data_IF_311701643986
#
_entry.id   IF_311701643986
#
_cell.length_a   1.000
_cell.length_b   1.000
_cell.length_c   1.000
_cell.angle_alpha   90.00
_cell.angle_beta   90.00
_cell.angle_gamma   90.00
#
_symmetry.space_group_name_H-M   'P 1'
#
loop_
_entity.id
_entity.type
_entity.pdbx_description
1 polymer ?
#
# COMPACT_ATOMS: atom_id res chain seq x y z
N UNK A 1 -24.50 20.55 -18.04
CA UNK A 1 -23.67 21.06 -17.65
C UNK A 1 -22.74 20.24 -16.30
N UNK A 2 -22.35 19.52 -16.40
CA UNK A 2 -21.86 18.63 -15.62
C UNK A 2 -20.73 19.85 -14.80
N UNK A 3 -20.38 20.65 -14.22
CA UNK A 3 -18.93 21.41 -13.87
C UNK A 3 -19.09 20.57 -12.43
N UNK A 4 -18.11 19.66 -12.67
CA UNK A 4 -17.56 19.07 -11.58
C UNK A 4 -16.77 19.58 -10.70
N UNK A 5 -17.14 19.57 -9.27
CA UNK A 5 -16.14 20.58 -8.54
C UNK A 5 -15.23 20.45 -8.32
N UNK A 6 -14.14 21.66 -7.26
CA UNK A 6 -12.59 21.45 -7.56
C UNK A 6 -12.61 20.47 -6.49
N UNK A 7 -13.79 20.02 -5.31
CA UNK A 7 -13.38 18.97 -4.17
C UNK A 7 -14.21 17.21 -5.04
N UNK A 8 -14.70 17.55 -6.22
CA UNK A 8 -14.67 15.93 -7.01
C UNK A 8 -13.79 15.89 -8.01
N UNK A 9 -13.03 16.60 -8.25
CA UNK A 9 -11.84 16.83 -8.96
C UNK A 9 -10.76 16.17 -7.84
N UNK A 10 -10.65 16.82 -6.75
CA UNK A 10 -9.65 16.59 -6.18
C UNK A 10 -9.88 15.07 -4.87
N UNK A 11 -11.18 14.57 -4.99
CA UNK A 11 -11.32 13.53 -5.09
C UNK A 11 -10.89 12.42 -5.71
N UNK A 12 -11.13 12.66 -6.98
CA UNK A 12 -10.65 11.28 -7.74
C UNK A 12 -9.36 11.32 -8.29
N UNK A 13 -8.38 12.51 -7.52
CA UNK A 13 -7.54 12.20 -7.64
C UNK A 13 -6.41 11.90 -6.69
N UNK A 14 -7.18 12.05 -5.31
CA UNK A 14 -6.72 11.26 -4.20
C UNK A 14 -7.00 9.67 -4.58
N UNK A 15 -8.22 9.45 -4.88
CA UNK A 15 -8.29 8.42 -4.92
C UNK A 15 -7.29 7.39 -6.22
N UNK A 16 -6.95 8.16 -7.45
CA UNK A 16 -6.38 7.63 -8.32
C UNK A 16 -5.10 7.40 -7.73
N UNK A 17 -4.42 8.12 -6.46
CA UNK A 17 -3.00 8.16 -6.13
C UNK A 17 -2.93 7.05 -5.19
N UNK A 18 -4.51 7.04 -4.60
CA UNK A 18 -4.18 5.55 -3.71
C UNK A 18 -4.21 4.52 -4.35
N UNK A 19 -5.63 4.35 -5.15
CA UNK A 19 -5.53 3.16 -6.33
C UNK A 19 -3.78 2.58 -6.51
N UNK A 20 -2.99 3.50 -7.24
CA UNK A 20 -1.66 3.64 -7.32
C UNK A 20 -1.19 2.72 -6.03
N UNK A 21 -0.94 3.47 -4.93
CA UNK A 21 -0.12 2.95 -3.73
C UNK A 21 -0.27 1.82 -3.13
N UNK A 22 -1.52 1.27 -3.52
CA UNK A 22 -2.35 -0.21 -3.00
C UNK A 22 -1.73 -1.25 -4.08
N UNK A 23 -2.11 -0.72 -5.34
CA UNK A 23 -1.06 -1.45 -6.24
C UNK A 23 0.15 -2.18 -6.22
N UNK A 24 1.42 -0.60 -5.99
CA UNK A 24 2.30 -1.12 -6.03
C UNK A 24 3.53 -1.19 -4.52
N UNK A 25 2.20 -0.91 -3.01
CA UNK A 25 3.06 -1.19 -2.10
C UNK A 25 2.29 -2.17 -0.65
N UNK A 26 1.02 -2.37 -1.28
CA UNK A 26 -0.17 -2.66 -0.54
C UNK A 26 0.19 -4.45 -0.16
N UNK A 27 1.17 -4.74 -1.23
CA UNK A 27 1.56 -6.45 -0.20
C UNK A 27 2.47 -6.14 0.81
N UNK A 28 3.03 -4.48 1.32
CA UNK A 28 3.78 -4.38 2.34
C UNK A 28 3.75 -5.40 4.37
N UNK A 29 2.19 -5.84 4.13
CA UNK A 29 2.02 -7.14 5.62
C UNK A 29 2.64 -7.80 5.69
N UNK A 30 2.81 -9.03 4.16
CA UNK A 30 3.61 -10.00 4.16
C UNK A 30 5.00 -9.86 3.96
N UNK A 31 5.55 -8.82 4.17
CA UNK A 31 6.79 -8.39 4.64
C UNK A 31 7.48 -7.89 5.60
N UNK A 32 6.33 -7.87 7.06
CA UNK A 32 6.64 -7.50 7.77
C UNK A 32 6.85 -8.31 8.62
N UNK A 33 8.18 -9.11 9.50
CA UNK A 33 8.55 -10.26 10.13
C UNK A 33 8.00 -9.60 11.73
N UNK A 34 7.38 -10.70 12.40
CA UNK A 34 6.85 -10.44 14.12
C UNK A 34 7.30 -11.12 14.75
N UNK A 35 8.25 -10.36 15.77
CA UNK A 35 9.32 -11.16 16.61
C UNK A 35 8.12 -11.68 17.94
N UNK A 36 8.80 -12.37 19.12
CA UNK A 36 7.35 -12.81 20.16
C UNK A 36 7.01 -11.70 21.22
N UNK A 37 7.80 -10.54 21.35
CA UNK A 37 7.67 -9.42 21.94
C UNK A 37 6.10 -8.40 21.05
N UNK A 38 5.98 -8.77 19.75
CA UNK A 38 4.87 -8.65 19.06
C UNK A 38 5.77 -6.74 18.36
N UNK A 39 6.64 -6.96 17.99
CA UNK A 39 7.21 -5.72 17.40
C UNK A 39 7.59 -6.13 16.21
N UNK A 40 7.21 -5.33 14.91
CA UNK A 40 7.19 -5.81 13.38
C UNK A 40 8.62 -5.30 13.14
N UNK A 41 9.45 -5.81 12.10
CA UNK A 41 10.64 -5.59 11.36
C UNK A 41 10.67 -6.11 9.94
N UNK A 42 10.68 -4.60 9.20
CA UNK A 42 9.88 -4.77 7.63
C UNK A 42 11.25 -5.32 7.09
N UNK A 43 11.13 -5.97 6.01
CA UNK A 43 11.88 -6.61 5.29
C UNK A 43 12.11 -5.88 3.67
N UNK A 44 12.73 -4.95 3.93
CA UNK A 44 13.05 -4.17 2.43
C UNK A 44 13.24 -5.10 0.77
N UNK A 45 14.07 -5.91 1.26
CA UNK A 45 15.04 -6.65 0.62
C UNK A 45 13.60 -7.68 -0.65
N UNK A 46 13.24 -8.08 0.86
CA UNK A 46 12.03 -8.84 0.52
C UNK A 46 10.82 -8.42 -0.44
N UNK A 47 10.31 -7.06 -0.06
CA UNK A 47 9.44 -6.39 -0.77
C UNK A 47 9.80 -6.20 -1.85
N UNK A 48 10.89 -5.42 -2.56
CA UNK A 48 11.66 -5.56 -3.26
C UNK A 48 11.44 -6.39 -4.49
N UNK A 49 11.73 -7.22 -3.83
CA UNK A 49 12.30 -8.85 -4.62
C UNK A 49 10.85 -8.71 -5.40
N UNK A 50 9.65 -8.96 -4.41
CA UNK A 50 8.18 -9.27 -4.56
C UNK A 50 7.85 -8.96 -5.86
N UNK A 51 8.29 -8.03 -6.17
CA UNK A 51 7.75 -6.98 -8.01
C UNK A 51 8.44 -7.66 -9.23
N UNK A 52 7.44 -7.99 -9.98
CA UNK A 52 8.08 -8.85 -11.19
C UNK A 52 8.40 -7.82 -12.22
N UNK A 53 7.34 -6.74 -12.60
CA UNK A 53 7.70 -5.68 -13.07
C UNK A 53 9.00 -4.95 -12.58
N UNK A 54 10.27 -4.81 -14.24
CA UNK A 54 11.26 -4.30 -13.64
C UNK A 54 11.23 -3.04 -12.97
N UNK A 55 10.12 -2.24 -13.86
CA UNK A 55 9.78 -0.57 -13.72
C UNK A 55 9.39 -0.47 -12.77
N UNK A 56 8.25 -0.97 -11.74
CA UNK A 56 7.91 -1.12 -11.01
C UNK A 56 8.89 -0.95 -9.69
N UNK A 57 9.22 -1.93 -9.86
CA UNK A 57 11.03 -2.25 -8.86
C UNK A 57 11.49 -1.49 -8.74
N UNK A 58 12.15 -0.41 -10.13
CA UNK A 58 12.97 0.31 -9.68
C UNK A 58 12.44 1.28 -9.05
N UNK A 59 10.95 1.61 -9.72
CA UNK A 59 10.44 2.70 -8.56
C UNK A 59 10.39 2.40 -6.92
N UNK A 60 9.64 1.30 -6.94
CA UNK A 60 9.76 0.81 -5.43
C UNK A 60 10.66 1.17 -4.77
N UNK A 61 11.81 0.87 -5.19
CA UNK A 61 13.78 0.89 -4.26
C UNK A 61 13.82 2.03 -4.11
N UNK A 62 13.20 3.01 -4.86
CA UNK A 62 13.68 4.70 -4.63
C UNK A 62 12.28 4.86 -3.51
N UNK A 63 11.41 4.98 -3.71
CA UNK A 63 10.59 4.95 -2.34
C UNK A 63 9.99 4.53 -1.41
N UNK A 64 10.73 3.41 -1.23
CA UNK A 64 11.04 3.57 0.48
C UNK A 64 12.25 3.60 1.06
N UNK A 65 12.91 4.76 0.20
CA UNK A 65 13.63 5.55 0.58
C UNK A 65 13.37 6.95 1.07
N UNK A 66 11.91 7.26 0.61
CA UNK A 66 11.72 8.52 1.06
C UNK A 66 11.53 8.43 2.74
N UNK A 67 11.15 9.44 3.07
CA UNK A 67 10.66 9.59 4.58
C UNK A 67 9.30 9.32 4.52
N UNK A 68 8.23 9.70 3.71
CA UNK A 68 6.69 9.59 3.68
C UNK A 68 6.54 7.60 3.79
N UNK A 69 7.32 6.80 3.10
CA UNK A 69 7.25 5.49 3.30
C UNK A 69 8.04 4.86 4.62
N UNK A 70 8.68 5.24 4.77
CA UNK A 70 9.71 5.44 6.05
C UNK A 70 8.89 5.35 7.47
N UNK A 71 7.82 7.14 7.39
CA UNK A 71 6.91 6.76 8.15
C UNK A 71 6.03 5.66 8.57
N UNK A 72 5.11 5.35 7.37
CA UNK A 72 4.07 4.75 7.11
C UNK A 72 4.56 3.47 7.38
N UNK A 73 5.84 3.08 7.33
CA UNK A 73 6.17 1.33 7.45
C UNK A 73 6.44 1.34 9.07
N UNK A 74 6.70 2.56 9.61
CA UNK A 74 7.09 1.93 11.30
C UNK A 74 6.01 2.40 11.90
N UNK A 75 4.40 3.09 11.49
CA UNK A 75 3.66 3.08 12.18
C UNK A 75 3.11 1.31 11.90
N UNK A 76 3.08 0.51 10.55
CA UNK A 76 2.85 -0.48 10.66
C UNK A 76 3.45 -1.48 11.56
N UNK A 77 4.71 -1.44 11.95
CA UNK A 77 5.62 -1.88 12.69
C UNK A 77 4.88 -2.22 14.13
N UNK A 78 3.79 -1.25 14.43
CA UNK A 78 3.95 -1.12 16.04
C UNK A 78 2.72 -1.98 16.30
N UNK A 79 2.02 -2.57 15.61
CA UNK A 79 0.71 -3.45 15.58
C UNK A 79 0.53 -4.48 14.78
N UNK A 80 0.73 -6.01 15.04
CA UNK A 80 -0.06 -6.72 14.61
C UNK A 80 -1.77 -6.35 14.09
N UNK A 81 -2.22 -5.83 15.02
CA UNK A 81 -3.32 -5.28 14.39
C UNK A 81 -3.51 -4.07 13.20
N UNK A 82 -4.03 -4.30 12.07
CA UNK A 82 -3.87 -3.46 11.12
C UNK A 82 -4.87 -1.97 11.23
N UNK A 83 -3.64 -0.57 11.44
CA UNK A 83 -4.29 0.56 11.63
C UNK A 83 -5.78 0.32 10.81
N UNK A 84 -7.13 0.49 11.21
CA UNK A 84 -8.33 0.22 10.44
C UNK A 84 -8.44 2.19 9.77
N UNK A 85 -7.38 2.11 8.65
CA UNK A 85 -6.55 3.58 8.25
C UNK A 85 -7.58 3.29 6.85
N UNK A 86 -8.18 5.00 6.11
CA UNK A 86 -8.54 4.71 4.61
C UNK A 86 -7.70 4.03 3.80
N UNK A 87 -6.36 3.78 3.78
CA UNK A 87 -5.13 3.08 3.26
C UNK A 87 -5.73 1.76 3.02
N UNK A 88 -5.88 1.08 4.33
CA UNK A 88 -6.31 0.09 4.46
C UNK A 88 -7.58 -0.39 3.84
N UNK A 89 -8.52 0.09 4.18
CA UNK A 89 -9.81 0.20 3.70
C UNK A 89 -9.65 -0.14 1.79
N UNK A 90 -9.28 0.64 1.66
CA UNK A 90 -8.84 0.60 0.50
C UNK A 90 -7.87 -0.41 -0.61
N UNK A 91 -7.08 -0.76 0.48
CA UNK A 91 -6.27 -2.35 0.20
C UNK A 91 -6.85 -3.25 0.41
N UNK A 92 -8.26 -3.66 1.42
CA UNK A 92 -8.86 -4.52 1.45
C UNK A 92 -9.94 -4.70 0.31
N UNK A 93 -11.05 -3.76 -0.53
CA UNK A 93 -11.53 -3.30 -1.48
C UNK A 93 -10.77 -4.13 -2.72
N UNK A 94 -9.60 -3.40 -2.41
CA UNK A 94 -9.05 -3.95 -4.16
C UNK A 94 -8.40 -5.59 -3.96
N UNK A 95 -8.00 -6.11 -3.01
CA UNK A 95 -8.33 -7.68 -2.70
C UNK A 95 -9.25 -8.23 -3.04
N UNK A 96 -10.49 -8.07 -2.27
CA UNK A 96 -11.54 -8.60 -2.54
C UNK A 96 -12.17 -8.49 -4.16
N UNK A 97 -11.85 -7.35 -4.92
CA UNK A 97 -12.15 -7.46 -6.15
C UNK A 97 -11.17 -7.63 -6.95
N UNK A 98 -9.63 -8.71 -6.42
CA UNK A 98 -9.24 -9.15 -7.47
C UNK A 98 -9.20 -10.54 -7.20
N UNK A 99 -10.04 -11.02 -5.78
CA UNK A 99 -10.53 -12.41 -5.88
C UNK A 99 -11.75 -12.73 -6.89
N UNK A 100 -12.85 -11.65 -6.89
CA UNK A 100 -13.99 -11.47 -7.36
C UNK A 100 -13.33 -11.90 -9.32
N UNK A 101 -12.78 -11.60 -9.58
CA UNK A 101 -12.19 -11.04 -11.20
C UNK A 101 -11.23 -12.39 -11.26
N UNK A 102 -11.18 -13.58 -10.23
CA UNK A 102 -10.18 -15.00 -10.35
C UNK A 102 -11.27 -15.86 -10.15
N UNK A 103 -12.67 -16.16 -9.55
CA UNK A 103 -13.51 -16.54 -9.48
C UNK A 103 -14.70 -16.79 -10.94
N UNK A 104 -14.69 -15.31 -11.11
CA UNK A 104 -15.26 -15.07 -12.78
C UNK A 104 -15.05 -15.76 -14.18
#
# INVERSE_FOLDING_TARGET
NNIQTSEEFNTLVSDTFIQFFVKMIGHYPAHIKWSRNGTGSFQERSFCKAITSKTNRRFVKKFVKTQMFSLFIQEAEKSKKCIEGYFQQKLNEYQEEKKYRRLS
#
